data_IF_991583810994
#
_entry.id   IF_991583810994
#
_cell.length_a   1.000
_cell.length_b   1.000
_cell.length_c   1.000
_cell.angle_alpha   90.00
_cell.angle_beta   90.00
_cell.angle_gamma   90.00
#
_symmetry.space_group_name_H-M   'P 1'
#
loop_
_entity.id
_entity.type
_entity.pdbx_description
1 polymer ?
#
# COMPACT_ATOMS: atom_id res chain seq x y z
N UNK A 1 21.29 -13.77 -19.30
CA UNK A 1 20.68 -12.64 -18.37
C UNK A 1 20.27 -13.47 -17.35
N UNK A 2 20.18 -13.62 -16.23
CA UNK A 2 19.23 -14.25 -15.00
C UNK A 2 17.84 -13.11 -14.58
N UNK A 3 16.82 -14.02 -14.87
CA UNK A 3 15.18 -13.32 -14.91
C UNK A 3 15.49 -13.29 -13.43
N UNK A 4 14.93 -12.03 -12.18
CA UNK A 4 14.25 -12.54 -11.27
C UNK A 4 13.15 -12.48 -11.06
N UNK A 5 12.46 -13.15 -10.25
CA UNK A 5 10.98 -12.76 -10.08
C UNK A 5 10.64 -12.87 -8.23
N UNK A 6 9.32 -11.81 -8.72
CA UNK A 6 9.20 -11.16 -7.35
C UNK A 6 7.90 -11.60 -6.97
N UNK A 7 7.77 -12.17 -6.13
CA UNK A 7 6.71 -13.42 -5.68
C UNK A 7 6.06 -12.13 -4.56
N UNK A 8 4.50 -11.98 -4.94
CA UNK A 8 3.81 -10.79 -4.48
C UNK A 8 2.90 -10.96 -2.62
N UNK A 9 3.19 -12.31 -3.00
CA UNK A 9 2.47 -13.11 -1.03
C UNK A 9 3.41 -13.05 -0.30
N UNK A 10 4.60 -12.13 -0.41
CA UNK A 10 5.97 -11.67 0.71
C UNK A 10 5.94 -10.70 0.80
N UNK A 11 6.19 -10.24 2.02
CA UNK A 11 6.31 -9.14 2.31
C UNK A 11 7.29 -8.52 1.97
N UNK A 12 8.40 -8.97 1.01
CA UNK A 12 8.92 -8.12 0.42
C UNK A 12 8.92 -7.50 -1.06
N UNK A 13 8.38 -8.69 -1.54
CA UNK A 13 7.57 -8.52 -3.16
C UNK A 13 6.66 -7.81 -2.90
N UNK A 14 5.77 -7.85 -2.02
CA UNK A 14 4.42 -6.73 -1.63
C UNK A 14 5.08 -5.09 -1.71
N UNK A 15 6.20 -4.87 -0.93
CA UNK A 15 7.00 -3.52 -1.02
C UNK A 15 7.58 -3.82 -2.22
N UNK A 16 8.28 -3.96 -2.76
CA UNK A 16 8.89 -4.16 -4.38
C UNK A 16 7.79 -3.39 -5.18
N UNK A 17 6.51 -4.32 -5.37
CA UNK A 17 5.50 -4.01 -6.10
C UNK A 17 4.78 -2.84 -5.63
N UNK A 18 4.61 -2.61 -4.51
CA UNK A 18 3.19 -1.69 -3.97
C UNK A 18 3.98 -0.51 -3.01
N UNK A 19 5.28 -0.92 -2.49
CA UNK A 19 6.01 -0.24 -1.34
C UNK A 19 6.65 1.34 -1.72
N UNK A 20 6.12 1.32 -2.43
CA UNK A 20 7.05 2.55 -3.81
C UNK A 20 6.09 3.47 -4.39
N UNK A 21 6.51 5.15 -4.05
CA UNK A 21 5.80 6.45 -4.77
C UNK A 21 5.51 5.58 -6.23
N UNK A 22 6.46 5.39 -7.24
CA UNK A 22 6.47 4.86 -8.16
C UNK A 22 4.97 3.94 -8.47
N UNK A 23 4.75 2.97 -7.69
CA UNK A 23 4.06 2.05 -7.78
C UNK A 23 2.82 2.35 -7.00
N UNK A 24 2.65 3.38 -7.06
CA UNK A 24 1.35 4.35 -6.29
C UNK A 24 -0.10 3.72 -7.07
N UNK A 25 0.09 4.13 -8.29
CA UNK A 25 -1.51 3.71 -8.95
C UNK A 25 -1.79 2.01 -8.85
N UNK A 26 -0.58 1.38 -8.66
CA UNK A 26 -1.06 -0.16 -8.74
C UNK A 26 -1.83 -0.16 -7.22
N UNK A 27 -1.17 0.24 -6.24
CA UNK A 27 -1.52 0.01 -5.07
C UNK A 27 -3.38 0.74 -5.19
N UNK A 28 -3.16 1.72 -5.68
CA UNK A 28 -4.58 2.63 -5.73
C UNK A 28 -5.40 1.27 -6.48
N UNK A 29 -5.28 0.53 -7.31
CA UNK A 29 -5.60 -0.66 -8.15
C UNK A 29 -6.34 -1.51 -7.79
N UNK A 30 -5.22 -1.67 -6.70
CA UNK A 30 -5.53 -3.26 -5.73
C UNK A 30 -6.48 -2.76 -4.73
N UNK A 31 -6.20 -1.39 -3.78
CA UNK A 31 -7.42 -0.99 -2.79
C UNK A 31 -8.75 -0.76 -3.56
N UNK A 32 -8.91 -0.17 -4.38
CA UNK A 32 -9.96 -0.21 -4.86
C UNK A 32 -11.09 -1.47 -5.34
N UNK A 33 -10.00 -1.88 -5.78
CA UNK A 33 -10.65 -4.11 -6.19
C UNK A 33 -11.19 -4.35 -5.05
N UNK A 34 -10.44 -4.45 -4.02
CA UNK A 34 -9.99 -5.48 -2.52
C UNK A 34 -11.73 -4.24 -1.54
N UNK A 35 -11.75 -3.21 -2.12
CA UNK A 35 -12.72 -2.22 -0.90
C UNK A 35 -14.06 -1.73 -2.18
N UNK A 36 -14.06 -2.58 -3.20
CA UNK A 36 -15.39 -2.43 -4.05
C UNK A 36 -16.24 -2.30 -3.44
N UNK A 37 -17.48 -1.46 -3.64
CA UNK A 37 -18.49 -1.22 -2.75
C UNK A 37 -18.57 -0.24 -1.64
N UNK A 38 -17.64 -0.24 -1.13
CA UNK A 38 -17.41 0.69 0.08
C UNK A 38 -16.84 2.10 0.00
N UNK A 39 -15.50 2.30 -0.45
CA UNK A 39 -15.11 3.11 -0.83
C UNK A 39 -14.08 3.57 -2.44
N UNK A 40 -14.02 4.75 -2.87
CA UNK A 40 -13.14 4.78 -4.22
C UNK A 40 -12.08 5.93 -4.08
N UNK A 41 -10.89 5.35 -3.67
CA UNK A 41 -9.34 5.94 -3.81
C UNK A 41 -9.57 6.72 -4.64
N UNK A 42 -9.39 8.07 -5.10
CA UNK A 42 -8.33 8.88 -6.07
C UNK A 42 -6.87 9.42 -5.99
N UNK A 43 -6.90 9.09 -4.51
CA UNK A 43 -5.30 9.76 -3.91
C UNK A 43 -4.95 8.94 -2.73
N UNK A 44 -3.58 8.39 -2.88
CA UNK A 44 -2.88 7.71 -1.31
C UNK A 44 -1.56 8.06 -1.47
N UNK A 45 -1.60 8.64 -0.13
CA UNK A 45 -0.02 9.43 0.62
C UNK A 45 0.55 8.33 1.25
N UNK A 46 1.87 7.76 1.31
CA UNK A 46 2.39 7.18 2.09
C UNK A 46 2.67 8.01 3.44
N UNK A 47 2.21 7.60 4.69
CA UNK A 47 2.60 8.16 5.96
C UNK A 47 3.72 7.85 6.31
N UNK A 48 4.90 8.37 6.55
CA UNK A 48 6.25 7.91 7.33
C UNK A 48 5.57 7.27 8.39
N UNK A 49 6.32 6.25 8.57
CA UNK A 49 5.95 5.78 10.23
C UNK A 49 7.44 6.05 11.16
N UNK A 50 7.03 7.20 12.12
CA UNK A 50 7.83 7.63 12.94
C UNK A 50 8.11 6.73 13.92
N UNK A 51 7.65 5.60 13.89
CA UNK A 51 8.19 4.35 14.63
C UNK A 51 9.00 3.03 14.30
N UNK A 52 10.34 3.32 14.53
CA UNK A 52 11.33 2.48 14.12
C UNK A 52 10.41 1.52 15.28
N UNK A 53 9.74 0.94 15.58
CA UNK A 53 9.64 -0.70 16.88
C UNK A 53 10.59 -1.77 16.06
N UNK A 54 11.60 -1.59 16.66
CA UNK A 54 12.25 -2.69 16.70
C UNK A 54 12.07 -4.19 16.99
N UNK A 55 10.75 -3.99 16.28
CA UNK A 55 9.96 -5.86 16.43
C UNK A 55 10.42 -6.47 15.66
N UNK A 56 11.73 -7.06 14.80
CA UNK A 56 12.16 -8.01 13.80
C UNK A 56 11.18 -9.59 13.81
N UNK A 57 10.33 -10.05 14.71
CA UNK A 57 10.25 -10.92 15.10
C UNK A 57 8.51 -10.99 15.52
N UNK A 58 7.56 -9.93 14.64
CA UNK A 58 6.17 -10.28 14.52
C UNK A 58 6.33 -9.46 13.10
N UNK A 59 6.23 -10.55 12.28
CA UNK A 59 6.55 -10.15 10.51
C UNK A 59 4.98 -9.89 9.46
N UNK A 60 4.92 -8.73 9.67
CA UNK A 60 3.85 -8.33 9.12
C UNK A 60 4.34 -6.92 8.65
N UNK A 61 4.53 -6.57 7.18
CA UNK A 61 4.45 -4.98 7.00
C UNK A 61 3.21 -4.27 6.84
N UNK A 62 3.01 -3.65 7.98
CA UNK A 62 2.06 -2.29 8.20
C UNK A 62 2.79 -0.96 7.28
N UNK A 63 1.40 -0.89 6.18
CA UNK A 63 1.69 0.69 5.35
C UNK A 63 0.54 1.67 5.97
N UNK A 64 1.14 2.64 6.83
CA UNK A 64 0.20 4.06 6.85
C UNK A 64 -0.18 4.90 5.97
N UNK A 65 -1.54 4.76 5.65
CA UNK A 65 -1.78 5.23 4.16
C UNK A 65 -2.86 5.87 4.32
N UNK A 66 -2.48 7.77 3.59
CA UNK A 66 -3.57 9.03 3.49
C UNK A 66 -4.23 8.74 2.08
N UNK A 67 -5.68 8.37 2.22
CA UNK A 67 -6.15 7.67 1.15
C UNK A 67 -7.17 8.85 0.91
N UNK A 68 -7.49 9.79 -0.02
CA UNK A 68 -8.43 10.91 -0.17
C UNK A 68 -9.77 10.39 -1.58
N UNK A 69 -10.71 10.36 -1.19
CA UNK A 69 -11.95 10.32 -2.06
C UNK A 69 -12.50 11.37 -2.38
N UNK A 70 -13.31 11.47 -3.46
CA UNK A 70 -13.90 12.26 -3.50
C UNK A 70 -15.56 12.68 -2.72
N UNK A 71 -15.25 11.42 -2.30
CA UNK A 71 -17.02 12.04 -1.43
C UNK A 71 -16.16 13.00 -0.06
N UNK A 72 -16.01 14.14 -0.24
CA UNK A 72 -16.01 15.09 0.69
C UNK A 72 -17.49 14.97 1.78
N UNK A 73 -16.76 14.55 2.86
CA UNK A 73 -17.86 14.49 3.84
C UNK A 73 -18.39 16.06 4.06
N UNK A 74 -19.64 16.40 3.54
CA UNK A 74 -20.19 17.63 4.09
C UNK A 74 -21.24 17.22 4.99
N UNK A 75 -20.59 17.31 6.17
CA UNK A 75 -21.22 16.80 7.57
C UNK A 75 -21.06 18.92 8.04
#
# INVERSE_FOLDING_TARGET
>A
MSSRFVNPFTDLGFKIIFGQPASKDLLIILLNELLSGEHHIEDLTFLDKEDRSENIHDKGIIYDLYCRTSTASTS
#
